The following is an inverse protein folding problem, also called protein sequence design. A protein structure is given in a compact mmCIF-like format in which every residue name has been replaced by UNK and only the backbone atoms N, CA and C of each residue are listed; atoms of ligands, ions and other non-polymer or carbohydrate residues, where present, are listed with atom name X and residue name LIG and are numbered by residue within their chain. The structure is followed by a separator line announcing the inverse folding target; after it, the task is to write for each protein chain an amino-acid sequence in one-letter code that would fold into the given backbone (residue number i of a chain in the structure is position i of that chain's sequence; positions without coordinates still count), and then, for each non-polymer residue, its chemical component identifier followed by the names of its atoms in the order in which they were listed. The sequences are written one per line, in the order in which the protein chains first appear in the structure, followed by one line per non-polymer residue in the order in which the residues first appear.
data_IF_072327693530
#
_entry.id   IF_072327693530
#
_cell.length_a   1.000
_cell.length_b   1.000
_cell.length_c   1.000
_cell.angle_alpha   90.00
_cell.angle_beta   90.00
_cell.angle_gamma   90.00
#
_symmetry.space_group_name_H-M   'P 1'
#
loop_
_entity.id
_entity.type
_entity.pdbx_description
1 polymer ?
#
# COMPACT_ATOMS: atom_id res chain seq x y z
N UNK A 1 4.94 22.63 -71.76
CA UNK A 1 5.36 24.29 -71.82
C UNK A 1 6.00 24.03 -70.48
N UNK A 2 7.34 23.68 -70.34
CA UNK A 2 7.64 24.14 -68.99
C UNK A 2 8.72 25.42 -68.93
N UNK A 3 9.12 25.37 -67.74
CA UNK A 3 9.78 26.86 -67.49
C UNK A 3 10.13 25.99 -66.20
N UNK A 4 11.63 25.89 -65.34
CA UNK A 4 12.81 26.57 -65.20
C UNK A 4 12.65 27.29 -63.75
N UNK A 5 13.55 26.57 -63.02
CA UNK A 5 13.76 26.93 -61.93
C UNK A 5 15.30 27.90 -62.31
N UNK A 6 15.31 29.15 -61.69
CA UNK A 6 16.83 29.14 -61.16
C UNK A 6 16.53 29.89 -59.63
N UNK A 7 17.60 29.60 -59.15
CA UNK A 7 17.95 29.77 -57.58
C UNK A 7 18.42 30.97 -57.08
N UNK A 8 18.72 31.42 -55.43
CA UNK A 8 19.64 32.03 -54.49
C UNK A 8 19.61 33.52 -54.84
N UNK A 9 19.20 33.53 -52.85
CA UNK A 9 19.87 34.54 -52.02
C UNK A 9 20.15 33.94 -50.75
N UNK A 10 21.22 34.34 -51.04
CA UNK A 10 22.12 33.55 -49.29
C UNK A 10 21.61 34.92 -48.33
N UNK A 11 21.29 34.63 -47.41
CA UNK A 11 21.00 35.62 -46.12
C UNK A 11 22.10 34.94 -45.71
N UNK A 12 22.91 35.76 -44.74
CA UNK A 12 24.14 35.60 -43.93
C UNK A 12 23.43 35.85 -42.58
N UNK A 13 23.08 35.44 -41.78
CA UNK A 13 22.81 35.19 -40.47
C UNK A 13 23.76 35.16 -39.51
N UNK A 14 24.20 36.36 -39.27
CA UNK A 14 25.08 37.05 -38.31
C UNK A 14 24.31 36.37 -36.54
N UNK A 15 25.38 35.98 -35.92
CA UNK A 15 24.83 35.78 -34.53
C UNK A 15 24.33 37.09 -33.33
N UNK A 16 23.41 37.38 -33.17
CA UNK A 16 23.30 38.65 -32.29
C UNK A 16 23.26 38.02 -31.04
N UNK A 17 24.76 38.81 -30.23
CA UNK A 17 25.08 38.32 -28.69
C UNK A 17 24.29 39.09 -27.71
N UNK A 18 22.99 38.88 -27.36
CA UNK A 18 22.30 39.30 -26.31
C UNK A 18 22.65 38.56 -25.14
N UNK A 19 23.72 38.83 -24.33
CA UNK A 19 23.91 38.70 -22.85
C UNK A 19 23.45 39.58 -21.92
N UNK A 20 21.77 39.53 -21.61
CA UNK A 20 21.20 39.56 -20.91
C UNK A 20 21.21 38.52 -19.86
N UNK A 21 21.84 38.71 -18.55
CA UNK A 21 21.71 37.25 -17.84
C UNK A 21 20.38 37.83 -16.73
N UNK A 22 19.26 36.71 -16.66
CA UNK A 22 18.28 37.27 -15.73
C UNK A 22 18.33 37.02 -14.55
N UNK A 23 18.71 38.79 -14.05
CA UNK A 23 19.10 38.49 -12.62
C UNK A 23 17.85 37.71 -11.76
N UNK A 24 18.08 36.57 -11.34
CA UNK A 24 17.35 35.83 -10.35
C UNK A 24 17.62 36.35 -9.32
N UNK A 25 16.22 36.62 -8.70
CA UNK A 25 16.22 37.48 -7.53
C UNK A 25 16.44 36.31 -6.37
N UNK A 26 17.69 36.28 -6.27
CA UNK A 26 17.63 35.24 -4.76
C UNK A 26 17.38 35.26 -3.55
N UNK A 27 16.43 36.46 -3.50
CA UNK A 27 15.87 36.86 -2.19
C UNK A 27 14.08 35.92 -1.78
N UNK A 28 13.69 34.87 -2.45
CA UNK A 28 12.50 34.66 -2.52
C UNK A 28 12.79 32.73 -2.14
N UNK A 29 14.08 32.59 -1.43
CA UNK A 29 14.54 31.46 -1.03
C UNK A 29 14.81 30.98 -0.13
N UNK A 30 14.31 31.95 1.29
CA UNK A 30 14.49 32.08 2.71
C UNK A 30 13.07 32.18 3.29
N UNK A 31 12.52 31.93 2.42
CA UNK A 31 10.99 32.21 3.28
C UNK A 31 10.11 31.20 2.99
N UNK A 32 10.94 29.85 2.99
CA UNK A 32 10.52 28.24 3.21
C UNK A 32 10.56 28.31 4.99
N UNK A 33 9.43 29.13 5.60
CA UNK A 33 8.87 29.44 6.36
C UNK A 33 9.33 28.11 7.74
N UNK A 34 9.50 28.72 9.13
CA UNK A 34 9.42 27.76 10.15
C UNK A 34 8.17 27.38 10.39
N UNK A 35 7.73 26.69 9.63
CA UNK A 35 6.54 25.49 10.05
C UNK A 35 7.43 24.50 10.64
N UNK A 36 7.43 24.34 12.18
CA UNK A 36 7.42 23.16 12.12
C UNK A 36 7.07 21.89 11.80
N UNK A 37 8.04 21.11 11.07
CA UNK A 37 7.46 20.00 10.42
C UNK A 37 6.85 19.42 11.25
N UNK A 38 5.68 18.98 11.60
CA UNK A 38 5.01 18.14 12.48
C UNK A 38 5.11 16.89 11.75
N UNK A 39 5.55 15.91 12.72
CA UNK A 39 5.37 14.40 12.01
C UNK A 39 3.90 13.91 11.55
N UNK A 40 4.41 13.43 10.79
CA UNK A 40 2.78 12.85 9.34
C UNK A 40 2.44 11.77 10.51
N UNK A 41 1.08 12.33 10.48
CA UNK A 41 -0.02 11.03 10.98
C UNK A 41 -0.74 10.47 10.30
N UNK A 42 -0.74 8.82 10.00
CA UNK A 42 -0.97 8.23 9.20
C UNK A 42 -2.21 7.15 9.87
N UNK A 43 -3.16 7.10 9.26
CA UNK A 43 -4.44 5.90 9.59
C UNK A 43 -4.05 4.91 9.16
N UNK A 44 -4.13 3.53 9.97
CA UNK A 44 -3.62 2.36 9.31
C UNK A 44 -4.98 1.67 9.74
N UNK A 45 -6.00 1.04 8.66
CA UNK A 45 -6.80 -0.06 9.16
C UNK A 45 -6.82 -1.08 8.62
N UNK A 46 -6.53 -2.04 9.62
CA UNK A 46 -5.50 -3.62 9.68
C UNK A 46 -6.37 -4.63 10.84
N UNK A 47 -5.62 -5.51 10.98
CA UNK A 47 -6.14 -6.32 11.74
C UNK A 47 -5.01 -6.39 13.20
N UNK A 48 -5.78 -6.08 13.93
CA UNK A 48 -4.59 -5.52 15.64
C UNK A 48 -4.68 -6.48 16.31
N UNK A 49 -5.87 -7.28 16.18
CA UNK A 49 -6.41 -8.31 16.86
C UNK A 49 -5.55 -9.35 17.38
N UNK A 50 -5.28 -10.29 16.35
CA UNK A 50 -4.53 -11.59 16.39
C UNK A 50 -3.26 -11.58 15.95
N UNK A 51 -2.51 -11.92 16.35
CA UNK A 51 -1.12 -12.68 15.49
C UNK A 51 -1.45 -14.01 15.24
N UNK A 52 -0.66 -13.49 13.78
CA UNK A 52 -0.94 -14.70 13.04
C UNK A 52 0.50 -14.24 12.14
N UNK A 53 1.81 -13.30 12.17
CA UNK A 53 2.90 -12.99 11.67
C UNK A 53 3.79 -14.00 12.59
N UNK A 54 4.61 -14.91 11.56
CA UNK A 54 6.01 -15.26 12.78
C UNK A 54 7.40 -14.24 11.93
N UNK A 55 7.73 -13.39 12.78
CA UNK A 55 9.06 -12.88 12.57
C UNK A 55 9.95 -13.61 13.13
N UNK A 56 9.81 -14.74 14.49
CA UNK A 56 10.96 -15.43 14.71
C UNK A 56 11.26 -16.44 14.15
N UNK A 57 11.81 -17.12 13.14
CA UNK A 57 12.00 -18.40 12.62
C UNK A 57 12.45 -19.30 13.79
N UNK A 58 12.68 -19.28 14.45
CA UNK A 58 13.12 -19.86 15.56
C UNK A 58 12.22 -20.76 16.50
N UNK A 59 10.93 -20.32 16.71
CA UNK A 59 9.78 -20.32 17.05
C UNK A 59 8.81 -20.64 16.22
N UNK A 60 7.61 -21.77 16.25
CA UNK A 60 5.98 -21.72 15.80
C UNK A 60 5.20 -20.54 16.40
N UNK A 61 5.67 -19.41 17.16
CA UNK A 61 4.98 -18.70 17.93
C UNK A 61 4.88 -17.36 17.53
N UNK A 62 3.35 -17.07 16.91
CA UNK A 62 3.06 -16.14 15.99
C UNK A 62 3.65 -14.42 17.08
N UNK A 63 4.63 -13.69 16.45
CA UNK A 63 5.07 -12.71 17.43
C UNK A 63 4.28 -11.48 17.01
N UNK A 64 3.10 -10.85 15.91
CA UNK A 64 3.02 -9.65 15.59
C UNK A 64 1.90 -10.16 14.97
N UNK A 65 0.56 -9.17 15.10
CA UNK A 65 -0.76 -8.71 14.24
C UNK A 65 -0.23 -8.50 12.90
N UNK A 66 -0.72 -9.16 11.75
CA UNK A 66 -0.73 -7.86 10.04
C UNK A 66 -0.72 -6.50 10.32
N UNK A 67 -1.63 -5.98 11.01
CA UNK A 67 -1.24 -4.37 11.31
C UNK A 67 -0.23 -4.05 12.22
N UNK A 68 0.40 -4.97 13.20
CA UNK A 68 1.66 -4.63 13.75
C UNK A 68 3.09 -4.90 12.43
N UNK A 69 3.13 -5.55 11.13
CA UNK A 69 3.52 -6.04 11.06
C UNK A 69 3.54 -4.38 9.98
N UNK A 70 2.52 -4.03 9.57
CA UNK A 70 2.14 -2.99 8.17
C UNK A 70 2.90 -1.80 9.11
N UNK A 71 2.29 -1.31 10.14
CA UNK A 71 2.76 -0.31 10.61
C UNK A 71 4.20 -0.07 11.22
N UNK A 72 5.37 -1.17 11.01
CA UNK A 72 6.91 -1.25 11.01
C UNK A 72 7.54 -1.14 9.69
N UNK A 73 6.50 -1.63 9.04
CA UNK A 73 6.96 -1.13 7.14
C UNK A 73 7.09 0.08 7.00
N UNK A 74 6.08 0.72 7.67
CA UNK A 74 5.23 2.45 7.47
C UNK A 74 6.89 2.73 7.89
N UNK A 75 6.90 3.09 9.25
CA UNK A 75 8.00 3.70 10.16
C UNK A 75 9.33 3.15 9.28
N UNK A 76 9.50 1.92 8.60
CA UNK A 76 11.09 1.26 8.42
C UNK A 76 11.23 2.71 7.62
N UNK A 77 10.32 3.03 6.63
CA UNK A 77 10.51 3.84 5.74
C UNK A 77 10.26 5.39 6.39
N UNK A 78 9.17 5.53 7.11
CA UNK A 78 9.15 7.10 7.99
C UNK A 78 9.22 6.95 9.30
N UNK A 79 10.25 7.00 10.26
CA UNK A 79 10.56 6.54 11.97
C UNK A 79 9.64 7.37 12.54
N UNK A 80 9.37 8.41 12.12
CA UNK A 80 8.54 9.28 12.98
C UNK A 80 7.13 9.84 12.74
N UNK A 81 6.93 8.65 11.72
CA UNK A 81 5.25 8.84 11.47
C UNK A 81 4.12 8.19 12.84
N UNK A 82 3.53 9.31 13.22
CA UNK A 82 2.28 8.81 14.14
C UNK A 82 1.71 7.84 13.27
N UNK A 83 1.25 6.67 13.54
CA UNK A 83 0.72 5.38 12.84
C UNK A 83 -0.75 5.44 14.56
N UNK A 84 -2.28 6.09 14.13
CA UNK A 84 -2.98 5.44 14.02
C UNK A 84 -4.06 4.13 13.89
N UNK A 85 -3.47 3.76 14.89
CA UNK A 85 -3.79 1.90 14.41
C UNK A 85 -5.93 2.34 14.80
N UNK A 86 -6.82 2.06 13.31
CA UNK A 86 -7.62 1.98 13.22
C UNK A 86 -8.27 0.70 12.64
N UNK A 87 -9.17 -0.17 13.74
CA UNK A 87 -9.31 -1.54 13.43
C UNK A 87 -8.93 -2.17 14.56
N UNK A 88 -9.63 -3.22 15.07
CA UNK A 88 -9.87 -4.56 15.86
C UNK A 88 -10.60 -5.58 15.87
N UNK A 89 -9.96 -6.23 14.33
CA UNK A 89 -10.74 -7.49 13.63
C UNK A 89 -10.58 -8.63 14.80
N UNK A 90 -11.16 -8.68 15.67
CA UNK A 90 -11.51 -9.69 16.33
C UNK A 90 -12.28 -11.31 15.73
N UNK A 91 -11.71 -12.17 16.08
CA UNK A 91 -12.31 -12.96 15.60
C UNK A 91 -13.30 -13.30 15.15
N UNK A 92 -14.71 -13.39 16.04
CA UNK A 92 -15.32 -12.82 16.61
C UNK A 92 -16.36 -12.07 15.92
N UNK A 93 -15.73 -10.88 15.47
CA UNK A 93 -16.10 -10.11 14.71
C UNK A 93 -15.94 -9.86 13.44
N UNK A 94 -17.48 -9.48 12.54
CA UNK A 94 -17.68 -9.66 10.90
C UNK A 94 -16.59 -8.91 10.52
N UNK A 95 -15.01 -9.02 9.53
CA UNK A 95 -14.22 -8.40 9.23
C UNK A 95 -14.28 -7.09 8.44
N UNK A 96 -15.80 -7.06 7.84
CA UNK A 96 -16.23 -6.36 6.49
C UNK A 96 -16.75 -5.12 7.80
N UNK A 97 -17.64 -5.18 8.80
CA UNK A 97 -18.19 -4.46 9.63
C UNK A 97 -17.18 -3.86 10.39
N UNK A 98 -15.83 -4.56 10.44
CA UNK A 98 -15.31 -3.70 11.51
C UNK A 98 -14.29 -2.42 10.39
N UNK A 99 -13.83 -2.90 9.32
CA UNK A 99 -13.61 -2.33 8.46
C UNK A 99 -14.68 -0.81 8.36
N UNK A 100 -15.96 -0.93 7.94
CA UNK A 100 -16.90 0.12 7.95
C UNK A 100 -16.50 0.80 8.68
N UNK A 101 -16.80 0.53 10.11
CA UNK A 101 -16.91 0.87 11.39
C UNK A 101 -15.83 2.07 11.62
N UNK A 102 -14.80 1.42 11.32
CA UNK A 102 -13.14 2.25 11.43
C UNK A 102 -12.57 3.21 10.35
N UNK A 103 -13.37 3.10 9.19
CA UNK A 103 -13.53 3.95 7.85
C UNK A 103 -14.34 5.23 8.62
N UNK A 104 -15.85 4.67 9.21
CA UNK A 104 -16.95 6.04 9.07
C UNK A 104 -16.33 6.46 10.50
N UNK A 105 -15.62 6.19 11.60
CA UNK A 105 -14.98 6.92 12.73
C UNK A 105 -13.97 7.51 12.09
N UNK A 106 -13.22 7.38 11.02
CA UNK A 106 -11.83 8.08 10.65
C UNK A 106 -12.46 9.19 9.56
N UNK A 107 -13.40 8.96 8.89
CA UNK A 107 -13.91 9.74 8.31
C UNK A 107 -14.90 11.24 9.12
N UNK A 108 -15.37 10.74 10.13
CA UNK A 108 -16.16 11.60 11.43
C UNK A 108 -14.90 12.15 12.31
N UNK A 109 -13.83 11.69 12.15
CA UNK A 109 -12.86 12.41 12.92
C UNK A 109 -12.51 13.26 11.98
N UNK A 110 -11.75 13.55 10.95
CA UNK A 110 -11.39 14.01 9.67
C UNK A 110 -12.73 15.37 9.27
N UNK A 111 -13.52 14.84 9.60
CA UNK A 111 -14.71 16.27 9.70
C UNK A 111 -14.83 17.09 11.02
N UNK A 112 -14.41 16.30 11.75
CA UNK A 112 -13.93 17.25 13.10
C UNK A 112 -12.87 18.18 12.78
N UNK A 113 -11.69 18.02 11.95
CA UNK A 113 -10.63 18.31 11.91
C UNK A 113 -9.08 17.87 12.58
N UNK A 114 -9.42 16.61 12.67
CA UNK A 114 -7.92 15.74 13.26
C UNK A 114 -7.51 15.78 12.10
N UNK A 115 -5.99 16.06 12.27
CA UNK A 115 -5.12 15.51 11.36
C UNK A 115 -4.69 14.15 10.46
N UNK A 116 -5.01 13.53 9.34
CA UNK A 116 -4.55 12.69 8.39
C UNK A 116 -4.35 13.03 7.59
N UNK A 117 -2.70 12.40 7.38
CA UNK A 117 -2.40 12.91 6.14
C UNK A 117 -1.86 11.83 5.07
N UNK A 118 -2.15 10.59 5.45
CA UNK A 118 -2.29 9.67 4.48
C UNK A 118 -2.96 8.27 5.44
N UNK A 119 -3.51 7.55 4.15
CA UNK A 119 -4.52 6.33 5.04
C UNK A 119 -3.56 5.01 4.58
N UNK A 120 -3.63 4.15 5.27
CA UNK A 120 -2.93 2.97 4.39
C UNK A 120 -4.24 1.24 5.04
N UNK A 121 -4.33 0.87 3.67
CA UNK A 121 -5.42 0.07 3.76
C UNK A 121 -4.81 -1.50 3.27
N UNK A 122 -4.28 -2.36 3.99
CA UNK A 122 -3.56 -3.79 3.48
C UNK A 122 -4.65 -4.65 3.39
N UNK A 123 -5.58 -4.46 4.41
CA UNK A 123 -6.98 -5.40 3.73
C UNK A 123 -7.64 -5.38 2.78
N UNK A 124 -8.40 -6.14 2.52
CA UNK A 124 -9.64 -5.90 1.82
C UNK A 124 -10.08 -7.02 1.38
N UNK A 125 -11.78 -6.83 -0.05
CA UNK A 125 -12.19 -8.12 -0.50
C UNK A 125 -11.74 -8.38 -1.57
N UNK A 126 -10.66 -9.23 -1.67
CA UNK A 126 -9.99 -10.19 -3.00
C UNK A 126 -11.47 -10.59 -4.00
N UNK A 127 -11.28 -10.96 -4.70
CA UNK A 127 -12.23 -11.33 -6.09
C UNK A 127 -11.86 -11.78 -7.42
N UNK A 128 -11.45 -12.41 -8.16
CA UNK A 128 -11.01 -12.95 -9.20
C UNK A 128 -12.20 -11.99 -10.49
N UNK A 129 -11.43 -11.57 -11.61
CA UNK A 129 -12.27 -10.63 -11.90
C UNK A 129 -12.84 -11.11 -13.52
N UNK A 130 -12.74 -12.57 -13.16
CA UNK A 130 -13.58 -13.25 -14.19
C UNK A 130 -15.32 -13.31 -13.29
N UNK A 131 -15.73 -13.46 -11.94
CA UNK A 131 -16.14 -13.78 -10.86
C UNK A 131 -16.85 -12.01 -10.87
N UNK A 132 -16.45 -11.05 -11.36
CA UNK A 132 -16.77 -9.82 -10.96
C UNK A 132 -17.41 -9.56 -12.29
N UNK A 133 -17.08 -9.87 -13.39
CA UNK A 133 -17.19 -9.57 -14.90
C UNK A 133 -18.82 -10.81 -14.93
N UNK A 134 -18.90 -11.77 -14.70
CA UNK A 134 -20.00 -12.59 -14.27
C UNK A 134 -21.33 -11.89 -13.98
N UNK A 135 -20.66 -11.23 -12.38
CA UNK A 135 -21.59 -10.40 -11.69
C UNK A 135 -21.97 -9.36 -12.08
N UNK A 136 -21.51 -8.34 -12.80
CA UNK A 136 -22.08 -7.48 -13.30
C UNK A 136 -22.57 -7.54 -14.76
N UNK A 137 -22.04 -8.59 -15.70
CA UNK A 137 -22.46 -8.52 -17.17
C UNK A 137 -21.44 -8.22 -17.98
N UNK A 138 -20.42 -7.15 -17.04
CA UNK A 138 -19.44 -6.06 -18.27
C UNK A 138 -18.37 -7.77 -18.82
N UNK A 139 -17.42 -7.00 -19.73
CA UNK A 139 -16.34 -7.60 -20.30
C UNK A 139 -15.64 -7.37 -19.69
N UNK A 140 -15.02 -7.45 -18.62
CA UNK A 140 -14.07 -7.06 -17.56
C UNK A 140 -12.25 -8.39 -17.44
N UNK A 141 -11.76 -7.50 -17.97
CA UNK A 141 -10.38 -8.46 -17.60
C UNK A 141 -9.33 -7.24 -17.35
N UNK A 142 -8.05 -8.31 -17.07
CA UNK A 142 -7.11 -7.67 -16.11
C UNK A 142 -6.86 -5.71 -16.59
N UNK A 143 -6.23 -6.20 -17.85
CA UNK A 143 -6.75 -4.75 -19.18
C UNK A 143 -7.08 -3.45 -19.33
N UNK A 144 -8.77 -4.15 -18.69
CA UNK A 144 -9.39 -3.02 -19.32
C UNK A 144 -10.36 -2.35 -18.08
N UNK A 145 -10.34 -3.05 -16.94
CA UNK A 145 -11.33 -2.82 -15.40
C UNK A 145 -10.94 -1.19 -15.31
N UNK A 146 -10.16 -0.54 -15.47
CA UNK A 146 -10.30 0.61 -15.38
C UNK A 146 -11.52 1.28 -16.58
N UNK A 147 -11.16 0.85 -17.51
CA UNK A 147 -12.76 1.93 -18.79
C UNK A 147 -13.82 1.28 -17.73
N UNK A 148 -13.91 0.36 -17.36
CA UNK A 148 -15.35 0.08 -16.30
C UNK A 148 -15.59 0.14 -15.21
N UNK A 149 -14.42 1.20 -14.08
CA UNK A 149 -14.46 1.17 -12.72
C UNK A 149 -15.70 1.92 -12.67
N UNK A 150 -16.46 2.98 -13.22
CA UNK A 150 -17.71 3.87 -12.72
C UNK A 150 -18.67 2.89 -13.10
N UNK A 151 -19.05 1.79 -13.89
CA UNK A 151 -19.76 1.16 -14.37
C UNK A 151 -19.84 0.26 -13.06
N UNK A 152 -18.97 -0.13 -12.82
CA UNK A 152 -18.68 -1.30 -11.86
C UNK A 152 -19.53 -0.66 -10.33
N UNK A 153 -18.84 0.39 -10.01
CA UNK A 153 -19.33 1.17 -8.88
C UNK A 153 -20.32 1.50 -8.68
N UNK A 154 -21.25 2.02 -10.21
CA UNK A 154 -22.51 2.05 -10.14
C UNK A 154 -23.30 0.94 -9.83
N UNK A 155 -22.70 0.25 -10.47
CA UNK A 155 -23.30 -1.39 -10.47
C UNK A 155 -23.62 -1.76 -8.84
N UNK A 156 -22.32 -1.44 -8.39
CA UNK A 156 -22.13 -1.60 -6.78
C UNK A 156 -23.55 -0.80 -5.67
N UNK A 157 -23.33 0.70 -6.60
CA UNK A 157 -24.26 1.74 -5.44
C UNK A 157 -25.91 1.35 -5.80
N UNK A 158 -26.12 0.38 -6.89
CA UNK A 158 -27.76 0.29 -7.46
C UNK A 158 -28.38 -0.88 -7.10
N UNK A 159 -27.63 -2.19 -6.44
CA UNK A 159 -28.17 -3.47 -6.16
C UNK A 159 -27.96 -3.06 -4.36
N UNK A 160 -28.65 -4.10 -3.81
CA UNK A 160 -28.66 -4.11 -2.51
C UNK A 160 -27.31 -4.93 -1.89
N UNK A 161 -26.81 -5.05 -0.76
CA UNK A 161 -25.67 -5.76 -0.60
C UNK A 161 -25.92 -7.10 -0.20
N UNK A 162 -27.27 -8.00 0.00
CA UNK A 162 -27.53 -9.47 -0.24
C UNK A 162 -27.35 -9.71 -1.22
N UNK A 163 -27.63 -8.84 -3.32
CA UNK A 163 -27.72 -9.11 -3.86
C UNK A 163 -26.13 -9.45 -4.72
N UNK A 164 -25.53 -8.04 -3.98
CA UNK A 164 -23.75 -8.04 -4.22
C UNK A 164 -23.54 -9.24 -3.73
N UNK A 165 -23.50 -9.67 -2.44
CA UNK A 165 -22.59 -10.77 -1.81
C UNK A 165 -23.22 -12.08 -2.89
N UNK A 166 -24.66 -12.53 -2.91
CA UNK A 166 -24.77 -13.48 -3.27
C UNK A 166 -24.06 -14.06 -4.92
N UNK A 167 -24.19 -12.81 -5.60
CA UNK A 167 -23.69 -12.34 -6.97
C UNK A 167 -22.07 -12.60 -6.90
N UNK A 168 -21.25 -12.28 -6.37
CA UNK A 168 -19.86 -12.33 -6.31
C UNK A 168 -19.14 -13.54 -5.25
N UNK A 169 -20.30 -13.68 -4.06
CA UNK A 169 -20.36 -15.17 -3.47
C UNK A 169 -19.59 -14.90 -2.53
N UNK A 170 -19.31 -13.52 -1.75
CA UNK A 170 -18.95 -13.17 -0.58
C UNK A 170 -19.50 -13.85 0.78
N UNK A 171 -18.95 -12.90 1.66
CA UNK A 171 -19.33 -13.54 3.35
C UNK A 171 -20.61 -12.87 3.42
N UNK A 172 -21.74 -13.14 4.39
CA UNK A 172 -22.21 -12.12 4.83
C UNK A 172 -22.38 -11.18 5.65
N UNK A 173 -23.22 -10.15 5.53
CA UNK A 173 -22.82 -8.47 6.07
C UNK A 173 -21.55 -7.91 5.45
N UNK A 174 -21.21 -7.92 4.16
CA UNK A 174 -20.47 -7.32 3.51
C UNK A 174 -20.95 -5.86 2.87
N UNK A 175 -20.68 -4.88 3.40
CA UNK A 175 -21.26 -4.03 3.54
C UNK A 175 -19.97 -2.97 2.35
N UNK A 176 -19.92 -3.19 1.55
CA UNK A 176 -19.35 -3.04 0.49
C UNK A 176 -19.19 -1.92 -0.19
N UNK A 177 -20.83 -1.04 -0.20
CA UNK A 177 -20.99 -0.11 -0.98
C UNK A 177 -20.66 1.45 0.33
N UNK A 178 -20.94 1.23 1.59
CA UNK A 178 -20.60 2.09 2.29
C UNK A 178 -18.91 2.16 2.47
N UNK A 179 -18.62 0.83 2.57
CA UNK A 179 -17.17 0.90 2.23
C UNK A 179 -16.74 1.88 1.10
N UNK A 180 -16.93 1.64 0.21
CA UNK A 180 -16.32 2.43 -1.02
C UNK A 180 -16.57 4.36 -0.96
N UNK A 181 -18.11 4.18 -0.07
CA UNK A 181 -18.50 5.53 0.42
C UNK A 181 -17.46 6.47 1.38
N UNK A 182 -17.08 6.18 1.99
CA UNK A 182 -16.31 6.17 3.17
C UNK A 182 -14.98 6.08 2.59
N UNK A 183 -14.10 5.48 2.18
CA UNK A 183 -13.04 5.99 1.32
C UNK A 183 -13.17 7.31 0.13
N UNK A 184 -14.34 7.38 -0.67
CA UNK A 184 -14.18 8.24 -1.43
C UNK A 184 -14.53 9.87 -0.46
N UNK A 185 -15.20 9.55 0.66
CA UNK A 185 -15.43 10.74 1.24
C UNK A 185 -14.06 11.17 1.74
N UNK A 186 -13.16 10.53 1.98
CA UNK A 186 -11.55 11.06 2.73
C UNK A 186 -10.76 11.16 1.68
N UNK A 187 -10.97 10.68 0.31
CA UNK A 187 -9.90 10.68 -0.81
C UNK A 187 -10.33 12.16 -1.36
N UNK A 188 -11.77 12.59 -1.40
CA UNK A 188 -12.70 13.97 -1.61
C UNK A 188 -11.55 15.19 -0.75
N UNK A 189 -11.16 14.87 0.60
CA UNK A 189 -10.45 15.87 0.98
C UNK A 189 -9.13 16.24 0.74
N UNK A 190 -8.73 15.74 -0.27
CA UNK A 190 -7.15 15.66 -0.38
C UNK A 190 -6.39 14.79 0.18
N UNK A 191 -7.00 13.33 0.66
CA UNK A 191 -6.22 12.92 1.77
C UNK A 191 -5.78 11.46 0.60
N UNK A 192 -4.64 11.15 0.93
CA UNK A 192 -4.17 10.12 0.24
C UNK A 192 -4.46 8.97 0.62
N UNK A 193 -5.14 7.88 0.13
CA UNK A 193 -5.70 6.11 0.49
C UNK A 193 -4.68 5.23 -0.12
N UNK A 194 -4.19 4.47 0.50
CA UNK A 194 -3.06 3.31 -0.04
C UNK A 194 -3.94 2.43 0.08
N UNK A 195 -4.48 1.17 -1.01
CA UNK A 195 -5.20 0.21 -1.09
C UNK A 195 -3.91 -1.05 -1.61
N UNK A 196 -4.23 -2.37 -1.38
CA UNK A 196 -3.74 -3.41 -1.62
C UNK A 196 -3.67 -3.55 -2.88
N UNK A 197 -3.57 -3.93 -4.08
CA UNK A 197 -4.01 -4.63 -5.38
C UNK A 197 -4.83 -5.61 -4.94
N UNK A 198 -4.96 -6.45 -4.28
CA UNK A 198 -5.97 -7.58 -3.84
C UNK A 198 -4.70 -8.46 -4.27
N UNK A 199 -4.97 -9.87 -3.17
CA UNK A 199 -4.04 -11.29 -3.53
C UNK A 199 -4.97 -12.25 -3.78
N UNK A 200 -4.14 -13.33 -4.67
CA UNK A 200 -4.45 -14.55 -4.83
C UNK A 200 -5.04 -15.55 -3.63
N UNK A 201 -6.14 -16.42 -3.87
CA UNK A 201 -6.43 -17.20 -3.04
C UNK A 201 -6.41 -18.43 -3.16
N UNK A 202 -5.83 -19.67 -2.49
CA UNK A 202 -5.34 -21.09 -3.05
C UNK A 202 -5.79 -22.05 -4.12
N UNK A 203 -6.58 -21.20 -4.99
CA UNK A 203 -7.16 -21.77 -6.56
C UNK A 203 -7.13 -20.38 -7.56
N UNK A 204 -6.54 -19.44 -7.63
CA UNK A 204 -6.46 -18.50 -8.42
C UNK A 204 -5.51 -17.75 -8.10
N UNK A 205 -4.75 -17.70 -9.11
CA UNK A 205 -3.71 -17.03 -9.35
C UNK A 205 -3.52 -15.68 -9.66
N UNK A 206 -2.75 -14.97 -8.62
CA UNK A 206 -3.01 -13.34 -7.78
C UNK A 206 -3.32 -12.38 -8.76
N UNK A 207 -2.63 -12.15 -10.21
CA UNK A 207 -2.47 -11.64 -11.07
C UNK A 207 -3.77 -11.29 -11.53
N UNK A 208 -5.07 -12.26 -11.66
CA UNK A 208 -6.26 -12.39 -12.02
C UNK A 208 -6.90 -11.95 -10.72
N UNK A 209 -7.08 -11.88 -9.50
CA UNK A 209 -7.68 -11.10 -8.86
C UNK A 209 -7.65 -9.67 -8.82
N UNK A 210 -8.62 -8.57 -7.76
CA UNK A 210 -8.69 -7.56 -7.45
C UNK A 210 -9.14 -7.23 -5.98
N UNK A 211 -8.66 -6.15 -5.29
CA UNK A 211 -9.49 -5.71 -4.08
C UNK A 211 -10.32 -4.75 -4.67
N UNK A 212 -11.44 -5.14 -3.97
CA UNK A 212 -12.89 -4.29 -4.13
C UNK A 212 -12.71 -2.89 -3.92
N UNK A 213 -11.54 -2.52 -3.33
CA UNK A 213 -11.70 -1.08 -2.79
C UNK A 213 -11.12 -0.40 -2.96
N UNK A 214 -10.48 -1.23 -4.07
CA UNK A 214 -9.71 -0.44 -5.27
C UNK A 214 -10.29 -0.04 -6.20
N UNK A 215 -11.67 -0.40 -6.01
CA UNK A 215 -12.44 0.39 -7.12
C UNK A 215 -13.03 1.67 -6.76
N UNK A 216 -12.75 2.18 -5.43
CA UNK A 216 -12.97 4.17 -5.26
C UNK A 216 -12.21 5.15 -5.47
N UNK A 217 -12.60 5.96 -5.92
CA UNK A 217 -11.93 7.38 -5.94
C UNK A 217 -11.13 7.52 -5.43
N UNK A 218 -10.32 7.94 -6.42
CA UNK A 218 -9.32 8.64 -5.68
C UNK A 218 -7.80 8.13 -4.59
N UNK A 219 -8.33 6.48 -4.99
CA UNK A 219 -7.40 5.88 -4.28
C UNK A 219 -6.00 5.58 -4.95
N UNK A 220 -5.05 5.01 -4.49
CA UNK A 220 -3.98 4.53 -5.17
C UNK A 220 -3.89 3.12 -4.42
N UNK A 221 -3.75 2.11 -5.54
CA UNK A 221 -3.87 0.83 -5.77
C UNK A 221 -2.45 0.05 -5.87
N UNK A 222 -1.46 -0.25 -4.88
CA UNK A 222 -0.43 -0.75 -5.29
C UNK A 222 -0.46 -2.35 -5.18
N UNK A 223 0.51 -2.57 -6.28
CA UNK A 223 0.92 -4.03 -6.70
C UNK A 223 1.87 -4.35 -6.08
N UNK A 224 2.59 -5.72 -5.76
CA UNK A 224 4.01 -6.14 -4.95
C UNK A 224 4.58 -6.50 -6.34
N UNK A 225 6.00 -6.11 -5.73
CA UNK A 225 6.93 -6.89 -6.19
C UNK A 225 7.93 -7.23 -5.15
N UNK A 226 8.65 -8.38 -5.90
CA UNK A 226 9.74 -9.61 -5.23
C UNK A 226 10.61 -8.40 -5.08
N UNK A 227 11.61 -8.90 -4.29
CA UNK A 227 12.87 -8.36 -3.23
C UNK A 227 13.57 -7.46 -4.26
N UNK A 228 13.89 -7.56 -5.91
CA UNK A 228 14.74 -7.79 -6.63
C UNK A 228 13.93 -5.87 -7.23
N UNK A 229 12.72 -5.68 -6.80
CA UNK A 229 12.12 -4.03 -7.14
C UNK A 229 11.31 -4.26 -8.97
N UNK A 230 11.81 -5.47 -9.20
CA UNK A 230 11.49 -5.50 -10.75
C UNK A 230 10.61 -6.67 -11.18
N UNK A 231 10.62 -7.47 -11.15
CA UNK A 231 9.50 -8.61 -11.12
C UNK A 231 8.07 -8.60 -10.13
N UNK A 232 6.73 -8.88 -10.70
CA UNK A 232 6.07 -8.74 -10.15
C UNK A 232 5.52 -10.05 -9.08
N UNK A 233 4.97 -10.00 -7.93
CA UNK A 233 5.00 -11.24 -7.37
C UNK A 233 3.88 -12.24 -7.82
N UNK A 234 3.55 -13.50 -8.05
CA UNK A 234 2.48 -14.24 -8.17
C UNK A 234 1.23 -13.90 -7.47
N UNK A 235 1.61 -13.81 -6.49
CA UNK A 235 0.34 -13.87 -5.53
C UNK A 235 -0.40 -11.63 -5.77
N UNK A 236 0.31 -11.02 -6.40
CA UNK A 236 -0.22 -9.51 -6.31
C UNK A 236 -1.06 -9.90 -7.67
N UNK A 237 -2.58 -8.98 -7.22
CA UNK A 237 -3.44 -8.29 -8.34
C UNK A 237 -2.06 -7.54 -9.33
N UNK A 238 -2.31 -8.26 -10.86
CA UNK A 238 -1.76 -7.48 -11.96
C UNK A 238 -3.15 -6.96 -12.79
N UNK A 239 -3.58 -5.86 -12.55
CA UNK A 239 -4.73 -5.28 -13.47
C UNK A 239 -4.43 -3.94 -13.75
N UNK A 240 -5.48 -3.24 -14.52
CA UNK A 240 -5.36 -2.35 -14.89
C UNK A 240 -5.53 -0.98 -14.03
N UNK A 241 -6.16 -1.50 -12.45
CA UNK A 241 -6.36 -0.31 -11.53
C UNK A 241 -5.29 -0.10 -10.63
N UNK A 242 -3.90 -1.00 -10.60
CA UNK A 242 -2.90 -0.52 -9.85
C UNK A 242 -2.52 0.76 -10.52
N UNK A 243 -1.34 1.50 -9.85
CA UNK A 243 -1.21 2.77 -10.17
C UNK A 243 0.17 2.78 -10.15
N UNK A 244 0.67 2.09 -8.97
CA UNK A 244 2.02 1.66 -8.25
C UNK A 244 2.32 0.14 -7.99
N UNK A 245 3.58 0.45 -8.21
CA UNK A 245 4.45 -1.42 -7.87
C UNK A 245 5.49 -1.12 -6.98
N UNK A 246 5.90 -1.57 -5.93
CA UNK A 246 6.36 -1.97 -4.55
C UNK A 246 6.80 -2.92 -4.22
N UNK A 247 8.17 -3.30 -3.71
CA UNK A 247 8.36 -4.13 -3.28
C UNK A 247 7.38 -4.67 -2.03
N UNK A 248 7.08 -5.40 -2.10
CA UNK A 248 6.28 -6.55 -1.07
C UNK A 248 6.48 -7.26 -0.06
N UNK A 249 7.30 -8.57 -1.32
CA UNK A 249 8.28 -9.62 -0.87
C UNK A 249 9.63 -8.93 -0.32
N UNK A 250 9.45 -8.48 1.35
CA UNK A 250 10.64 -8.21 1.71
C UNK A 250 11.22 -9.16 2.32
N UNK A 251 12.80 -9.40 2.50
CA UNK A 251 13.41 -10.19 3.06
C UNK A 251 13.94 -10.17 4.60
N UNK A 252 13.67 -10.71 5.39
CA UNK A 252 13.16 -10.35 7.01
C UNK A 252 14.99 -10.78 7.29
N UNK A 253 16.08 -10.13 8.23
CA UNK A 253 17.07 -10.21 8.05
C UNK A 253 17.12 -9.86 10.04
N UNK A 254 17.60 -11.08 10.44
CA UNK A 254 18.46 -10.58 11.98
C UNK A 254 19.61 -9.69 11.91
N UNK A 255 19.21 -8.62 12.91
CA UNK A 255 20.73 -7.60 12.73
C UNK A 255 20.76 -7.26 14.25
N UNK A 256 21.74 -6.46 14.57
CA UNK A 256 22.20 -6.16 15.22
C UNK A 256 22.49 -4.79 15.74
N UNK A 257 21.74 -3.60 16.75
CA UNK A 257 22.48 -2.40 16.18
C UNK A 257 22.38 -1.76 17.83
N UNK A 258 23.51 -0.75 17.81
CA UNK A 258 23.82 -0.70 19.75
C UNK A 258 23.40 -1.33 20.82
N UNK A 259 24.07 -2.97 20.39
CA UNK A 259 24.00 -3.51 21.51
C UNK A 259 22.71 -4.80 21.39
N UNK A 260 21.51 -4.11 20.94
CA UNK A 260 20.21 -4.76 20.97
C UNK A 260 20.32 -5.56 19.72
N UNK A 261 19.35 -6.89 19.43
CA UNK A 261 19.13 -7.63 18.48
C UNK A 261 17.64 -7.57 18.00
N UNK A 262 17.37 -7.20 16.85
CA UNK A 262 15.85 -7.44 16.03
C UNK A 262 16.43 -7.81 14.80
N UNK A 263 15.16 -7.45 14.35
CA UNK A 263 14.66 -8.05 12.78
C UNK A 263 15.17 -6.56 11.82
N UNK A 264 15.32 -6.72 10.58
CA UNK A 264 15.73 -5.79 9.72
C UNK A 264 14.71 -6.21 8.91
N UNK A 265 13.87 -5.33 8.50
CA UNK A 265 12.79 -5.74 7.14
C UNK A 265 12.80 -4.83 6.13
N UNK A 266 13.63 -3.87 6.20
CA UNK A 266 13.74 -2.73 4.78
C UNK A 266 15.05 -3.03 4.31
N UNK A 267 15.84 -3.99 4.58
CA UNK A 267 17.52 -4.18 4.11
C UNK A 267 18.43 -3.08 4.40
N UNK A 268 18.47 -2.53 5.27
CA UNK A 268 19.30 -1.05 5.83
C UNK A 268 20.44 -1.65 7.01
N UNK A 269 20.02 -2.70 7.06
CA UNK A 269 20.82 -3.42 8.51
C UNK A 269 20.52 -2.68 9.90
N UNK A 270 19.39 -2.25 9.79
CA UNK A 270 18.76 -1.32 11.44
C UNK A 270 17.70 -2.48 11.86
N UNK A 271 17.60 -2.59 13.22
CA UNK A 271 16.13 -3.49 13.49
C UNK A 271 14.85 -2.60 13.47
N UNK A 272 14.00 -3.35 13.05
CA UNK A 272 12.49 -2.47 13.26
C UNK A 272 11.77 -3.12 13.96
N UNK A 273 12.42 -4.14 14.52
CA UNK A 273 11.66 -4.98 15.33
C UNK A 273 12.32 -5.28 16.23
N UNK A 274 12.61 -5.02 17.51
CA UNK A 274 13.28 -5.97 18.67
C UNK A 274 12.96 -6.65 19.04
N UNK A 275 14.06 -7.87 19.23
CA UNK A 275 13.46 -9.18 20.05
C UNK A 275 12.71 -9.23 21.06
N UNK A 276 13.21 -8.53 22.46
CA UNK A 276 12.61 -7.82 22.83
C UNK A 276 10.63 -7.80 23.17
N UNK A 277 10.26 -7.59 21.54
CA UNK A 277 8.93 -7.70 21.37
C UNK A 277 8.68 -8.86 20.37
N UNK A 278 9.00 -9.64 20.50
CA UNK A 278 9.07 -11.08 19.99
C UNK A 278 9.34 -12.08 20.68
N UNK A 279 8.58 -13.55 20.54
CA UNK A 279 8.48 -14.75 21.16
C UNK A 279 10.22 -15.14 21.33
N UNK A 280 10.88 -14.87 20.90
CA UNK A 280 12.44 -14.84 21.03
C UNK A 280 13.11 -14.84 22.55
N UNK A 281 12.72 -13.91 22.95
CA UNK A 281 12.76 -13.82 24.43
C UNK A 281 13.06 -14.83 25.31
N UNK A 282 12.18 -16.29 24.91
CA UNK A 282 12.49 -17.62 25.40
C UNK A 282 13.41 -18.39 24.89
N UNK A 283 13.84 -18.56 23.64
CA UNK A 283 14.79 -19.57 23.29
C UNK A 283 16.38 -19.33 23.20
N UNK A 284 16.73 -18.28 23.46
CA UNK A 284 18.07 -17.77 23.29
C UNK A 284 18.82 -18.85 24.79
N UNK A 285 19.18 -19.94 23.84
CA UNK A 285 20.37 -20.23 24.40
C UNK A 285 21.02 -21.23 23.41
N UNK A 286 20.75 -21.10 22.29
CA UNK A 286 21.35 -21.68 20.74
C UNK A 286 21.88 -20.66 19.92
N UNK A 287 23.21 -20.07 20.23
CA UNK A 287 24.40 -19.51 19.45
C UNK A 287 25.07 -19.77 18.14
N UNK A 288 23.51 -19.98 17.87
CA UNK A 288 24.02 -20.42 15.81
C UNK A 288 23.31 -19.72 14.53
N UNK A 289 24.36 -18.76 14.18
CA UNK A 289 23.87 -17.38 13.13
C UNK A 289 23.37 -18.50 11.73
N UNK A 290 22.02 -18.19 11.79
CA UNK A 290 21.37 -18.63 10.50
C UNK A 290 21.34 -17.38 9.49
N UNK A 291 21.79 -16.85 8.67
CA UNK A 291 22.21 -15.74 7.60
C UNK A 291 21.15 -15.26 6.92
N UNK A 292 19.97 -15.98 6.41
CA UNK A 292 19.53 -15.58 5.29
C UNK A 292 18.02 -16.13 5.98
N UNK A 293 16.46 -15.88 6.14
CA UNK A 293 15.47 -16.02 6.35
C UNK A 293 14.80 -16.11 5.04
N UNK A 294 14.24 -17.01 4.37
CA UNK A 294 13.23 -16.49 3.33
C UNK A 294 11.98 -16.10 3.84
N UNK A 295 11.23 -15.07 2.99
CA UNK A 295 9.80 -14.57 3.51
C UNK A 295 9.41 -15.10 4.56
N UNK A 296 9.25 -15.18 5.82
CA UNK A 296 7.96 -16.02 7.17
C UNK A 296 6.56 -16.00 6.72
N UNK A 297 6.04 -14.51 5.91
CA UNK A 297 5.03 -14.39 5.61
C UNK A 297 4.40 -15.74 5.11
N UNK A 298 4.16 -17.02 5.56
CA UNK A 298 3.47 -18.12 5.80
C UNK A 298 2.67 -18.33 6.51
N UNK A 299 1.10 -17.99 6.05
CA UNK A 299 -0.21 -18.06 7.52
C UNK A 299 -0.03 -18.91 7.96
N UNK A 300 0.65 -20.39 7.67
CA UNK A 300 0.86 -21.52 7.93
C UNK A 300 2.20 -22.17 7.61
N UNK A 301 3.02 -23.06 8.42
CA UNK A 301 4.26 -23.97 7.75
C UNK A 301 3.53 -25.33 7.17
N UNK A 302 2.38 -25.50 7.38
CA UNK A 302 1.68 -26.90 6.52
C UNK A 302 2.17 -26.94 4.85
N UNK A 303 2.14 -25.99 4.57
CA UNK A 303 2.19 -26.49 2.50
C UNK A 303 3.56 -26.02 2.04
N UNK A 304 5.22 -26.92 1.71
CA UNK A 304 6.09 -26.42 1.01
C UNK A 304 5.65 -25.30 -0.01
N UNK A 305 4.28 -25.87 -0.65
CA UNK A 305 4.32 -25.13 -1.81
C UNK A 305 2.66 -23.87 -1.74
N UNK A 306 2.12 -23.78 -0.69
CA UNK A 306 1.07 -22.82 -0.74
C UNK A 306 1.46 -21.33 -0.26
N UNK A 307 2.19 -20.32 -0.67
CA UNK A 307 2.42 -18.70 0.26
C UNK A 307 1.03 -18.18 -0.17
N UNK A 308 1.02 -17.67 1.69
CA UNK A 308 -0.35 -16.59 1.12
C UNK A 308 1.13 -15.27 1.74
N UNK A 309 1.37 -14.56 0.53
CA UNK A 309 1.98 -13.29 0.62
C UNK A 309 1.44 -12.36 1.16
N UNK A 310 1.12 -12.49 2.19
CA UNK A 310 0.87 -10.67 2.38
C UNK A 310 1.91 -9.50 2.03
N UNK A 311 0.80 -8.78 1.52
CA UNK A 311 1.92 -7.78 0.20
C UNK A 311 1.80 -6.28 0.91
N UNK A 312 3.01 -6.03 1.49
CA UNK A 312 3.14 -5.33 2.26
C UNK A 312 4.11 -4.11 0.96
N UNK A 313 3.35 -4.18 -0.03
CA UNK A 313 3.63 -3.10 -0.96
C UNK A 313 2.85 -1.63 -0.40
N UNK A 314 1.95 -1.96 -0.24
CA UNK A 314 1.38 -0.55 0.34
C UNK A 314 2.14 0.05 1.55
N UNK A 315 2.31 -0.53 2.65
CA UNK A 315 3.27 0.64 3.60
C UNK A 315 4.59 0.95 3.13
N UNK A 316 4.98 0.06 1.73
CA UNK A 316 6.17 0.53 1.57
C UNK A 316 5.82 1.96 0.24
N UNK A 317 5.18 2.07 -0.32
CA UNK A 317 4.44 3.02 -1.45
C UNK A 317 4.37 4.34 -0.32
N UNK A 318 3.27 3.58 0.64
CA UNK A 318 2.87 4.71 1.08
C UNK A 318 3.92 5.74 2.01
N UNK A 319 5.23 5.02 3.03
CA UNK A 319 6.11 5.43 3.59
C UNK A 319 7.19 5.78 2.18
N UNK A 320 7.63 5.67 1.35
CA UNK A 320 8.54 6.33 0.49
C UNK A 320 7.61 7.76 0.32
N UNK A 321 6.49 7.93 -0.63
CA UNK A 321 5.65 9.02 -0.21
C UNK A 321 5.66 9.70 0.62
N UNK A 322 5.43 9.69 2.39
CA UNK A 322 5.57 9.87 2.90
C UNK A 322 7.08 11.02 3.44
N UNK A 323 7.69 10.00 2.95
CA UNK A 323 9.74 10.77 3.71
C UNK A 323 9.87 11.56 2.41
N UNK A 324 9.32 11.40 1.10
CA UNK A 324 9.12 12.41 0.01
C UNK A 324 8.92 13.82 0.08
N UNK A 325 7.30 13.71 0.65
CA UNK A 325 6.37 14.84 1.27
C UNK A 325 7.14 15.50 2.84
N UNK A 326 7.59 14.79 3.24
CA UNK A 326 8.19 15.18 4.74
C UNK A 326 9.19 15.46 5.14
N UNK A 327 10.22 14.93 4.36
CA UNK A 327 11.61 14.91 4.22
C UNK A 327 12.21 14.67 5.76
N UNK A 328 12.75 15.81 6.36
CA UNK A 328 13.77 15.31 7.68
C UNK A 328 12.56 15.07 8.87
N UNK A 329 11.54 15.43 9.08
CA UNK A 329 10.28 14.88 9.75
C UNK A 329 10.02 13.58 9.74
N UNK A 330 10.81 12.87 8.55
CA UNK A 330 10.43 11.29 8.77
C UNK A 330 11.77 10.63 9.66
N UNK A 331 12.88 11.44 9.62
CA UNK A 331 14.23 10.86 10.19
C UNK A 331 14.46 10.79 11.62
N UNK A 332 13.80 12.15 12.44
CA UNK A 332 13.85 12.32 13.70
C UNK A 332 13.75 11.65 14.67
#
# INVERSE_FOLDING_TARGET
MGFEISENSKISNKPVKNQGEPLFNSQNKTQMSVFEKKHPVVAEIDDFANKDIYIDPYDWTCDMTHGEAVASFIKAQCPAANIQRMGNLKPEDNLDFSITKSLKELSDSIDKGEKIDAVNMSIGIAIEIKKLAKATGLPLNRKNLHQYQNEIRNWIKNNDNKSIEKKLGLDKETNLKEILENIEKITSKGIPVYIAAGNGRFDAVGAACINLFSLANGVTTVGALEKDGKTKTNYSGDHSLVNKWEIGDNSIKRTKKDGKWGYDINGDNNPEILEENTSSNKFLSLKTPVNIVKSIFLTSPIDDNKTHGTSFSTPTALGKDLRTRFGDACRE
#
